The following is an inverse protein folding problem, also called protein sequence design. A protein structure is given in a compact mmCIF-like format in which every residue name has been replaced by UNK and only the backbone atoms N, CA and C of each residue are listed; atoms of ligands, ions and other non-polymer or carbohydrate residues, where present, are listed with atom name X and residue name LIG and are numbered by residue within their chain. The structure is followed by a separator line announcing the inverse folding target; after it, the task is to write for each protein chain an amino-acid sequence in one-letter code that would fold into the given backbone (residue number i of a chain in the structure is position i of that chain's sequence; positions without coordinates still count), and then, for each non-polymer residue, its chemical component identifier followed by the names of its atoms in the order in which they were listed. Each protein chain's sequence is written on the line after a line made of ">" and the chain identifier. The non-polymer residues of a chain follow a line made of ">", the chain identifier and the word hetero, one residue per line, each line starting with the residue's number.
data_IF_198068409650
#
_entry.id   IF_198068409650
#
_cell.length_a   1.000
_cell.length_b   1.000
_cell.length_c   1.000
_cell.angle_alpha   90.00
_cell.angle_beta   90.00
_cell.angle_gamma   90.00
#
_symmetry.space_group_name_H-M   'P 1'
#
loop_
_entity.id
_entity.type
_entity.pdbx_description
1 polymer ?
#
# COMPACT_ATOMS: atom_id res chain seq x y z
N UNK A 1 17.88 -29.61 17.44
CA UNK A 1 17.96 -29.11 18.51
C UNK A 1 17.56 -27.37 19.14
N UNK A 2 15.94 -27.32 19.44
CA UNK A 2 15.22 -26.19 19.20
C UNK A 2 15.51 -25.68 21.28
N UNK A 3 16.29 -25.33 21.41
CA UNK A 3 16.22 -25.28 22.78
C UNK A 3 15.30 -24.03 23.47
N UNK A 4 14.09 -24.62 23.56
CA UNK A 4 13.18 -24.29 24.46
C UNK A 4 13.79 -23.91 26.41
N UNK A 5 14.05 -22.95 26.17
CA UNK A 5 13.96 -22.52 27.61
C UNK A 5 12.60 -23.10 28.40
N UNK A 6 13.24 -24.05 29.74
CA UNK A 6 11.92 -24.61 30.87
C UNK A 6 11.36 -23.07 30.84
N UNK A 7 10.15 -23.60 31.17
CA UNK A 7 8.81 -22.27 31.50
C UNK A 7 8.95 -21.60 32.88
N UNK A 8 9.36 -22.83 33.94
CA UNK A 8 9.82 -21.90 35.14
C UNK A 8 11.04 -20.56 35.26
N UNK A 9 11.90 -20.90 34.24
CA UNK A 9 12.93 -19.48 34.58
C UNK A 9 12.36 -18.44 33.99
N UNK A 10 11.05 -18.10 33.44
CA UNK A 10 10.80 -17.09 33.19
C UNK A 10 9.54 -16.34 34.38
N UNK A 11 10.18 -14.99 34.33
CA UNK A 11 10.11 -13.95 35.32
C UNK A 11 8.10 -13.66 35.03
N UNK A 12 7.61 -13.36 36.60
CA UNK A 12 5.59 -13.91 36.42
C UNK A 12 5.60 -12.39 35.53
N UNK A 13 6.17 -11.68 34.57
CA UNK A 13 5.62 -11.01 33.98
C UNK A 13 5.45 -11.61 32.35
N UNK A 14 6.54 -11.88 32.31
CA UNK A 14 7.09 -13.07 30.86
C UNK A 14 5.99 -13.96 30.84
N UNK A 15 5.74 -14.81 32.14
CA UNK A 15 4.63 -16.05 31.93
C UNK A 15 3.07 -15.14 31.81
N UNK A 16 2.97 -13.91 31.82
CA UNK A 16 1.90 -13.59 31.48
C UNK A 16 1.82 -13.03 30.44
N UNK A 17 2.42 -12.87 29.60
CA UNK A 17 2.86 -12.56 28.06
C UNK A 17 2.80 -14.07 27.47
N UNK A 18 3.96 -14.67 28.03
CA UNK A 18 3.74 -16.49 27.06
C UNK A 18 2.15 -16.58 27.07
N UNK A 19 1.49 -16.29 28.44
CA UNK A 19 -0.10 -17.15 28.47
C UNK A 19 -1.35 -16.35 27.65
N UNK A 20 -0.87 -14.82 27.21
CA UNK A 20 -1.35 -13.80 26.40
C UNK A 20 -0.73 -14.39 24.71
N UNK A 21 -0.15 -14.68 24.90
CA UNK A 21 0.30 -15.02 23.11
C UNK A 21 0.00 -16.47 22.67
N UNK A 22 0.05 -17.76 23.55
CA UNK A 22 -0.16 -19.05 23.39
C UNK A 22 -1.45 -19.08 23.31
N UNK A 23 -2.41 -18.08 23.06
CA UNK A 23 -3.90 -18.08 22.50
C UNK A 23 -4.01 -18.22 21.17
N UNK A 24 -3.01 -18.53 20.48
CA UNK A 24 -2.95 -19.13 18.78
C UNK A 24 -2.00 -20.27 18.87
N UNK A 25 -2.26 -21.61 19.69
CA UNK A 25 -1.66 -22.86 19.35
C UNK A 25 -3.12 -23.10 18.82
N UNK A 26 -3.39 -23.59 16.96
CA UNK A 26 -3.32 -24.69 16.86
C UNK A 26 -3.90 -25.96 17.34
N UNK A 27 -4.17 -26.50 17.96
CA UNK A 27 -4.77 -27.46 19.28
C UNK A 27 -4.30 -28.79 17.84
N UNK A 28 -2.98 -29.49 18.36
CA UNK A 28 -2.37 -30.24 17.20
C UNK A 28 -2.76 -31.80 18.44
N UNK A 29 -3.88 -31.79 18.91
CA UNK A 29 -3.72 -32.54 20.28
C UNK A 29 -5.30 -33.98 19.44
N UNK A 30 -4.66 -34.91 19.26
CA UNK A 30 -5.94 -36.10 18.92
C UNK A 30 -6.97 -36.02 19.67
N UNK A 31 -8.76 -35.43 19.12
CA UNK A 31 -9.35 -35.74 19.63
C UNK A 31 -10.55 -35.83 18.49
N UNK A 32 -10.87 -37.39 18.07
CA UNK A 32 -12.31 -37.69 16.75
C UNK A 32 -13.18 -36.87 17.42
N UNK A 33 -13.58 -36.03 17.96
CA UNK A 33 -14.73 -34.97 18.52
C UNK A 33 -15.03 -33.73 17.80
N UNK A 34 -14.20 -32.96 16.50
CA UNK A 34 -14.09 -32.06 15.84
C UNK A 34 -15.22 -31.21 15.18
N UNK A 35 -16.20 -31.74 15.91
CA UNK A 35 -17.53 -31.07 14.90
C UNK A 35 -18.03 -30.00 15.90
N UNK A 36 -18.10 -29.71 17.42
CA UNK A 36 -18.35 -28.52 18.09
C UNK A 36 -18.13 -27.33 18.12
N UNK A 37 -16.39 -26.76 18.10
CA UNK A 37 -15.54 -26.01 19.10
C UNK A 37 -15.65 -24.60 18.92
N UNK A 38 -15.99 -23.99 17.92
CA UNK A 38 -16.79 -22.84 18.11
C UNK A 38 -17.76 -22.66 16.77
N UNK A 39 -19.18 -21.57 17.24
CA UNK A 39 -20.07 -21.38 15.95
C UNK A 39 -19.22 -20.03 15.56
N UNK A 40 -18.66 -20.17 14.38
CA UNK A 40 -17.91 -18.96 13.74
C UNK A 40 -19.29 -18.24 13.79
N UNK A 41 -19.47 -17.22 14.08
CA UNK A 41 -20.34 -16.07 13.57
C UNK A 41 -20.26 -15.70 12.09
N UNK A 42 -21.51 -15.56 11.58
CA UNK A 42 -21.50 -15.24 9.76
C UNK A 42 -20.89 -14.13 9.59
N UNK A 43 -20.48 -13.54 10.33
CA UNK A 43 -19.92 -12.05 10.44
C UNK A 43 -18.34 -12.52 10.22
N UNK A 44 -18.21 -13.31 10.93
CA UNK A 44 -16.51 -13.56 10.91
C UNK A 44 -15.93 -14.56 9.16
N UNK A 45 -16.90 -15.33 8.91
CA UNK A 45 -16.64 -15.39 7.83
C UNK A 45 -16.55 -15.24 6.46
N UNK A 46 -17.70 -13.75 6.71
CA UNK A 46 -17.87 -12.98 5.53
C UNK A 46 -16.51 -11.77 5.17
N UNK A 47 -16.28 -11.89 6.79
CA UNK A 47 -14.80 -10.86 6.49
C UNK A 47 -13.99 -12.12 6.03
N UNK A 48 -13.48 -12.58 6.36
CA UNK A 48 -12.06 -14.39 5.88
C UNK A 48 -12.66 -14.00 4.40
N UNK A 49 -13.87 -14.17 4.03
CA UNK A 49 -13.80 -14.26 2.36
C UNK A 49 -13.45 -13.20 1.97
N UNK A 50 -14.20 -11.97 2.23
CA UNK A 50 -13.65 -10.51 1.87
C UNK A 50 -12.31 -10.17 1.86
N UNK A 51 -11.75 -10.60 3.22
CA UNK A 51 -10.14 -10.60 2.86
C UNK A 51 -9.42 -11.15 2.41
N UNK A 52 -9.74 -12.50 1.80
CA UNK A 52 -9.67 -13.29 1.24
C UNK A 52 -9.23 -13.37 -0.65
N UNK A 53 -10.11 -11.91 -0.80
CA UNK A 53 -10.67 -12.09 -2.23
C UNK A 53 -10.10 -10.59 -2.76
N UNK A 54 -9.83 -9.97 -1.59
CA UNK A 54 -9.59 -8.60 -1.87
C UNK A 54 -7.81 -8.47 -2.81
N UNK A 55 -6.86 -9.20 -2.33
CA UNK A 55 -5.84 -9.24 -2.50
C UNK A 55 -5.81 -9.99 -4.64
N UNK A 56 -6.95 -10.68 -4.62
CA UNK A 56 -6.86 -11.30 -6.01
C UNK A 56 -7.45 -10.18 -7.27
N UNK A 57 -8.28 -9.78 -5.91
CA UNK A 57 -9.07 -8.37 -7.10
C UNK A 57 -8.52 -7.11 -7.18
N UNK A 58 -7.51 -7.27 -6.07
CA UNK A 58 -6.78 -5.65 -6.48
C UNK A 58 -5.69 -6.37 -7.37
N UNK A 59 -5.26 -7.34 -7.24
CA UNK A 59 -4.20 -8.12 -8.18
C UNK A 59 -4.11 -7.76 -10.01
N UNK A 60 -6.05 -8.04 -10.38
CA UNK A 60 -6.66 -8.11 -11.43
C UNK A 60 -6.46 -7.04 -11.98
N UNK A 61 -7.17 -6.35 -11.45
CA UNK A 61 -7.42 -4.83 -11.91
C UNK A 61 -5.98 -4.16 -12.22
N UNK A 62 -4.61 -4.21 -11.21
CA UNK A 62 -3.23 -3.98 -11.59
C UNK A 62 -2.92 -4.67 -12.70
N UNK A 63 -3.25 -5.92 -13.08
CA UNK A 63 -3.09 -6.70 -14.49
C UNK A 63 -3.41 -5.50 -15.38
N UNK A 64 -5.20 -5.30 -15.83
CA UNK A 64 -5.08 -4.66 -16.38
C UNK A 64 -5.22 -3.47 -17.01
N UNK A 65 -4.81 -2.45 -15.23
CA UNK A 65 -4.50 -1.22 -16.12
C UNK A 65 -2.52 -1.30 -16.46
N UNK A 66 -2.09 -2.40 -15.97
CA UNK A 66 -0.48 -2.53 -16.71
C UNK A 66 -1.32 -2.78 -18.44
N UNK A 67 -1.86 -3.90 -18.76
CA UNK A 67 -2.19 -4.44 -19.79
C UNK A 67 -2.24 -2.55 -20.57
N UNK A 68 -3.95 -1.78 -20.25
CA UNK A 68 -3.58 -0.88 -20.99
C UNK A 68 -2.53 0.22 -21.12
N UNK A 69 -1.98 0.35 -20.27
CA UNK A 69 -0.58 1.35 -19.92
C UNK A 69 0.27 0.91 -20.99
N UNK A 70 0.52 -0.25 -21.45
CA UNK A 70 1.62 -0.90 -22.54
C UNK A 70 0.53 -0.28 -23.79
N UNK A 71 -0.75 -1.01 -23.75
CA UNK A 71 -1.44 -0.49 -24.89
C UNK A 71 -1.06 0.43 -25.17
N UNK A 72 -1.28 2.02 -24.44
CA UNK A 72 -0.79 3.01 -24.53
C UNK A 72 0.29 3.16 -25.06
N UNK A 73 0.97 2.69 -24.61
CA UNK A 73 2.46 3.28 -24.43
C UNK A 73 3.28 3.09 -25.79
N UNK A 74 2.95 1.49 -26.18
CA UNK A 74 3.49 1.26 -27.56
C UNK A 74 2.74 1.05 -28.84
N UNK A 75 1.15 1.67 -28.50
CA UNK A 75 0.61 1.55 -29.39
C UNK A 75 0.05 -0.03 -29.89
N UNK A 76 0.49 -0.81 -29.33
CA UNK A 76 0.67 -2.61 -29.80
C UNK A 76 -0.63 -3.19 -28.58
N UNK A 77 -1.25 -4.37 -29.07
CA UNK A 77 -1.69 -4.78 -28.01
C UNK A 77 -1.02 -6.03 -27.90
N UNK A 78 -0.02 -6.15 -28.61
CA UNK A 78 0.83 -7.67 -28.30
C UNK A 78 1.70 -6.95 -27.04
N UNK A 79 2.57 -5.87 -27.00
CA UNK A 79 3.09 -5.57 -25.87
C UNK A 79 2.41 -5.03 -24.97
N UNK A 80 1.25 -4.72 -24.85
CA UNK A 80 0.27 -4.70 -23.50
C UNK A 80 -0.06 -6.27 -22.84
N UNK A 81 -0.35 -7.26 -23.76
CA UNK A 81 -0.16 -8.27 -22.84
C UNK A 81 0.73 -8.96 -22.73
N UNK A 82 2.07 -8.67 -23.16
CA UNK A 82 3.67 -9.43 -23.05
C UNK A 82 3.74 -8.63 -21.29
N UNK A 83 3.17 -7.19 -21.01
CA UNK A 83 3.78 -6.79 -20.21
C UNK A 83 3.22 -7.27 -18.98
N UNK A 84 1.69 -7.59 -19.26
CA UNK A 84 0.69 -7.82 -18.29
C UNK A 84 1.03 -8.96 -17.94
N UNK A 85 1.52 -9.86 -18.94
CA UNK A 85 1.94 -11.81 -18.60
C UNK A 85 3.63 -11.52 -17.84
N UNK A 86 4.11 -10.76 -18.05
CA UNK A 86 5.41 -10.61 -17.15
C UNK A 86 4.97 -9.85 -15.83
N UNK A 87 4.08 -9.22 -15.79
CA UNK A 87 3.70 -8.82 -13.81
C UNK A 87 3.33 -9.94 -13.56
N UNK A 88 2.57 -10.84 -14.17
CA UNK A 88 1.49 -11.96 -13.55
C UNK A 88 2.70 -13.35 -13.37
N UNK A 89 3.49 -13.61 -14.22
CA UNK A 89 4.14 -14.88 -14.04
C UNK A 89 5.45 -14.47 -13.57
N UNK A 90 6.22 -13.23 -14.06
CA UNK A 90 8.02 -12.89 -13.63
C UNK A 90 7.52 -12.13 -12.47
N UNK A 91 7.07 -11.45 -11.68
CA UNK A 91 7.11 -11.05 -10.47
C UNK A 91 6.89 -11.53 -9.00
N UNK A 92 7.97 -11.14 -8.41
CA UNK A 92 7.70 -11.32 -6.49
C UNK A 92 6.31 -10.84 -6.26
N UNK A 93 5.38 -10.88 -7.01
CA UNK A 93 3.71 -10.15 -6.19
C UNK A 93 3.19 -10.93 -5.68
N UNK A 94 3.64 -12.60 -6.00
CA UNK A 94 3.18 -14.17 -5.89
C UNK A 94 3.18 -14.22 -4.35
N UNK A 95 4.37 -14.43 -3.53
CA UNK A 95 4.70 -14.46 -2.41
C UNK A 95 4.28 -13.04 -1.79
N UNK A 96 4.00 -11.82 -2.18
CA UNK A 96 3.53 -10.59 -1.45
C UNK A 96 2.28 -10.70 -1.56
N UNK A 97 1.23 -11.27 -2.26
CA UNK A 97 -0.05 -11.33 -2.41
C UNK A 97 -0.92 -11.88 -0.95
N UNK A 98 0.17 -12.38 -0.23
CA UNK A 98 -0.27 -12.83 1.28
C UNK A 98 -0.57 -12.71 2.28
N UNK A 99 0.50 -11.42 3.05
CA UNK A 99 0.40 -10.83 3.96
C UNK A 99 0.51 -9.50 4.19
N UNK A 100 0.41 -8.66 2.58
CA UNK A 100 0.26 -6.96 2.49
C UNK A 100 -0.78 -7.01 1.48
N UNK A 101 -1.96 -6.82 2.21
CA UNK A 101 -3.37 -5.70 1.58
C UNK A 101 -2.88 -4.38 1.22
N UNK A 102 -1.85 -3.74 2.01
CA UNK A 102 -2.15 -2.00 1.53
C UNK A 102 -0.68 -2.03 0.18
N UNK A 103 0.20 -3.02 0.19
CA UNK A 103 0.86 -2.95 -0.72
C UNK A 103 0.28 -3.07 -2.31
N UNK A 104 -0.72 -3.90 -2.54
CA UNK A 104 -1.39 -4.26 -3.67
C UNK A 104 -1.97 -2.94 -3.64
N UNK A 105 -2.54 -2.67 -2.92
CA UNK A 105 -3.75 -1.15 -3.14
C UNK A 105 -2.66 -0.11 -3.39
N UNK A 106 -2.02 0.25 -2.61
CA UNK A 106 -1.12 1.37 -2.96
C UNK A 106 -0.25 1.32 -4.32
N UNK A 107 0.30 -0.14 -4.96
CA UNK A 107 0.61 -0.29 -6.02
C UNK A 107 -0.76 0.38 -7.35
N UNK A 108 -2.02 -0.44 -7.33
CA UNK A 108 -3.03 -0.03 -8.00
C UNK A 108 -3.20 1.13 -7.90
N UNK A 109 -3.14 1.96 -6.90
CA UNK A 109 -3.39 3.58 -6.65
C UNK A 109 -2.22 4.62 -7.48
N UNK A 110 -0.82 3.84 -7.03
CA UNK A 110 0.42 4.41 -7.44
C UNK A 110 -0.32 4.00 -9.56
N UNK A 111 -0.15 3.15 -9.71
CA UNK A 111 -0.35 2.77 -11.22
C UNK A 111 -1.50 3.77 -11.46
N UNK A 112 -2.70 3.82 -11.33
CA UNK A 112 -3.64 4.31 -11.54
C UNK A 112 -3.71 6.25 -11.56
N UNK A 113 -2.75 6.28 -10.72
CA UNK A 113 -2.27 7.80 -11.11
C UNK A 113 -1.30 7.93 -12.15
N UNK A 114 -0.86 7.19 -12.27
CA UNK A 114 0.47 7.37 -13.81
C UNK A 114 -0.58 7.30 -15.24
N UNK A 115 -1.54 6.73 -15.35
CA UNK A 115 -2.55 6.43 -16.89
C UNK A 115 -2.93 7.95 -17.04
N UNK A 116 -3.79 8.12 -16.00
CA UNK A 116 -4.53 9.44 -16.52
C UNK A 116 -3.47 10.65 -16.17
N UNK A 117 -2.58 10.30 -15.78
CA UNK A 117 -1.10 11.50 -16.03
C UNK A 117 -0.35 11.43 -17.23
N UNK A 118 -0.28 10.21 -17.23
CA UNK A 118 0.33 10.50 -19.07
C UNK A 118 -0.83 11.29 -20.20
N UNK A 119 -1.60 10.47 -19.89
CA UNK A 119 -2.73 10.92 -20.90
C UNK A 119 -3.15 12.22 -21.21
N UNK A 120 -3.00 12.72 -20.02
CA UNK A 120 -3.70 14.40 -19.88
C UNK A 120 -2.65 15.12 -21.07
N UNK A 121 -1.48 14.85 -21.25
CA UNK A 121 -0.85 15.78 -22.15
C UNK A 121 -1.44 15.07 -23.95
N UNK A 122 -2.11 14.31 -23.82
CA UNK A 122 -3.20 14.42 -25.02
C UNK A 122 -4.46 14.43 -25.17
N UNK A 123 -5.01 15.10 -24.26
CA UNK A 123 -6.37 15.43 -24.74
C UNK A 123 -6.38 16.89 -25.29
N UNK A 124 -8.27 16.72 -25.61
CA UNK A 124 -8.65 17.67 -26.96
C UNK A 124 -9.13 18.20 -25.95
N UNK A 125 -10.34 18.32 -24.84
CA UNK A 125 -11.07 18.75 -24.26
C UNK A 125 -10.46 19.55 -22.89
N UNK A 126 -11.11 20.36 -21.99
CA UNK A 126 -11.08 21.19 -20.55
C UNK A 126 -11.22 20.21 -19.41
N UNK A 127 -12.79 20.11 -20.01
CA UNK A 127 -13.07 18.75 -18.66
C UNK A 127 -12.53 18.15 -18.47
N UNK A 128 -11.72 17.12 -19.64
CA UNK A 128 -11.21 15.86 -19.55
C UNK A 128 -9.90 16.01 -19.24
N UNK A 129 -9.30 17.28 -19.41
CA UNK A 129 -8.11 17.85 -18.78
C UNK A 129 -8.16 17.50 -17.59
N UNK A 130 -9.11 18.21 -16.75
CA UNK A 130 -9.39 18.41 -15.67
C UNK A 130 -9.79 16.89 -15.05
N UNK A 131 -10.54 16.59 -15.26
CA UNK A 131 -10.67 15.40 -14.52
C UNK A 131 -9.64 14.02 -15.11
N UNK A 132 -8.81 14.12 -15.57
CA UNK A 132 -7.77 13.22 -15.75
C UNK A 132 -6.74 13.86 -14.85
N UNK A 133 -6.39 15.13 -14.21
CA UNK A 133 -5.70 15.96 -13.41
C UNK A 133 -5.81 15.50 -11.94
N UNK A 134 -7.33 15.90 -11.73
CA UNK A 134 -7.64 15.11 -10.54
C UNK A 134 -7.83 13.82 -10.19
N UNK A 135 -8.58 12.78 -11.28
CA UNK A 135 -8.19 11.47 -11.30
C UNK A 135 -6.98 10.76 -10.56
N UNK A 136 -5.83 11.41 -11.62
CA UNK A 136 -4.17 10.75 -11.44
C UNK A 136 -3.72 11.45 -9.72
N UNK A 137 -4.04 12.99 -9.51
CA UNK A 137 -3.99 13.16 -8.16
C UNK A 137 -4.75 12.69 -6.98
N UNK A 138 -5.99 12.48 -7.38
CA UNK A 138 -6.93 11.40 -6.32
C UNK A 138 -6.28 10.44 -6.38
N UNK A 139 -5.84 9.47 -7.32
CA UNK A 139 -5.21 8.27 -7.26
C UNK A 139 -3.68 7.98 -6.35
N UNK A 140 -3.11 9.20 -6.42
CA UNK A 140 -1.97 9.56 -5.90
C UNK A 140 -2.36 9.84 -4.43
N UNK A 141 -3.38 10.77 -4.39
CA UNK A 141 -4.03 10.78 -2.66
C UNK A 141 -4.03 9.38 -1.71
N UNK A 142 -4.83 8.48 -2.74
CA UNK A 142 -5.29 7.06 -1.89
C UNK A 142 -4.10 6.09 -1.88
N UNK A 143 -3.00 6.51 -2.81
CA UNK A 143 -2.11 5.85 -2.53
C UNK A 143 -1.51 5.91 -1.36
N UNK A 144 -1.23 7.46 -0.87
CA UNK A 144 -0.11 7.57 0.34
C UNK A 144 -1.54 7.36 1.33
N UNK A 145 -2.55 7.43 1.33
CA UNK A 145 -3.72 7.06 2.51
C UNK A 145 -3.79 5.55 2.96
N UNK A 146 -3.13 4.78 1.29
CA UNK A 146 -3.45 3.42 1.72
C UNK A 146 -1.77 3.28 2.18
N UNK A 147 -0.92 3.35 2.14
CA UNK A 147 0.15 4.15 2.41
C UNK A 147 1.19 4.65 2.53
N UNK A 148 1.77 5.32 3.58
CA UNK A 148 2.73 6.66 3.94
C UNK A 148 3.76 6.09 3.13
N UNK A 149 4.36 5.56 3.20
CA UNK A 149 5.87 5.05 2.12
C UNK A 149 5.58 5.41 1.04
N UNK A 150 4.50 5.18 0.32
CA UNK A 150 4.35 5.69 -1.20
C UNK A 150 4.46 6.96 -1.79
N UNK A 151 4.98 8.12 -0.58
CA UNK A 151 5.14 9.61 -0.85
C UNK A 151 6.39 8.91 -1.84
N UNK A 152 7.75 8.01 -1.39
CA UNK A 152 8.75 7.47 -2.54
C UNK A 152 8.45 7.85 -3.61
N UNK A 153 7.33 7.15 -4.09
CA UNK A 153 6.90 7.44 -5.40
C UNK A 153 6.45 8.64 -6.25
N UNK A 154 6.55 9.49 -4.90
CA UNK A 154 6.03 11.27 -5.74
C UNK A 154 7.08 11.64 -6.70
N UNK A 155 8.26 12.24 -6.37
CA UNK A 155 9.06 12.24 -7.01
C UNK A 155 9.01 11.77 -8.74
N UNK A 156 9.21 10.84 -8.74
CA UNK A 156 8.97 9.98 -10.12
C UNK A 156 7.24 10.26 -10.78
N UNK A 157 6.23 10.29 -9.98
CA UNK A 157 5.03 10.89 -10.49
C UNK A 157 5.17 12.17 -10.83
N UNK A 158 5.83 13.03 -10.23
CA UNK A 158 5.98 14.57 -10.41
C UNK A 158 6.45 14.62 -11.83
N UNK A 159 7.61 14.42 -12.11
CA UNK A 159 8.33 14.57 -13.45
C UNK A 159 7.19 13.85 -14.74
N UNK A 160 6.44 12.91 -14.50
CA UNK A 160 5.80 12.74 -15.42
C UNK A 160 4.20 13.60 -15.70
N UNK A 161 3.73 14.17 -14.19
CA UNK A 161 3.00 15.37 -14.25
C UNK A 161 3.65 16.64 -15.09
N UNK A 162 5.18 17.08 -14.21
CA UNK A 162 5.40 17.99 -15.21
C UNK A 162 5.73 18.23 -16.96
N UNK A 163 6.23 16.95 -17.08
CA UNK A 163 6.08 16.65 -18.89
C UNK A 163 4.88 16.61 -19.21
N UNK A 164 3.66 16.37 -18.55
CA UNK A 164 2.38 16.29 -19.50
C UNK A 164 1.66 17.58 -19.17
N UNK A 165 1.96 18.51 -18.16
CA UNK A 165 1.42 19.45 -18.25
C UNK A 165 2.35 20.72 -18.67
N UNK A 166 3.61 20.24 -19.34
CA UNK A 166 4.46 21.01 -20.09
C UNK A 166 3.70 20.83 -21.97
N UNK A 167 3.31 19.44 -22.15
CA UNK A 167 3.12 19.82 -22.93
C UNK A 167 1.43 20.47 -23.43
N UNK A 168 0.81 20.40 -21.96
CA UNK A 168 -0.41 20.59 -22.08
C UNK A 168 -0.11 22.43 -22.00
N UNK A 169 0.77 23.04 -21.30
CA UNK A 169 1.06 24.42 -21.76
C UNK A 169 1.40 24.69 -23.04
N UNK A 170 1.90 24.32 -23.88
CA UNK A 170 2.51 24.50 -25.36
C UNK A 170 1.31 23.96 -26.14
N UNK A 171 0.44 23.29 -25.84
CA UNK A 171 -0.63 23.09 -26.62
C UNK A 171 -2.16 24.40 -26.35
N UNK A 172 -2.18 24.85 -25.00
CA UNK A 172 -3.37 25.29 -24.51
C UNK A 172 -3.18 26.73 -23.66
N UNK A 173 -1.57 26.87 -23.68
CA UNK A 173 -0.86 27.86 -23.20
C UNK A 173 -1.63 27.85 -21.07
N UNK A 174 -0.99 28.91 -20.44
CA UNK A 174 -0.38 28.81 -19.29
C UNK A 174 -1.81 28.35 -18.50
N UNK A 175 -3.37 28.93 -18.88
CA UNK A 175 -4.19 28.69 -18.23
C UNK A 175 -4.92 27.58 -17.52
N UNK A 176 -4.62 26.67 -18.83
CA UNK A 176 -5.23 25.04 -19.24
C UNK A 176 -3.98 24.43 -18.39
N UNK A 177 -2.97 24.22 -18.43
CA UNK A 177 -1.81 23.95 -17.41
C UNK A 177 -2.12 24.07 -16.04
N UNK A 178 -2.64 25.56 -15.57
CA UNK A 178 -2.55 25.95 -14.20
C UNK A 178 -4.04 24.84 -13.64
N UNK A 179 -5.00 25.38 -14.47
CA UNK A 179 -6.12 24.47 -13.89
C UNK A 179 -6.24 22.95 -13.81
N UNK A 180 -5.19 22.33 -14.73
CA UNK A 180 -5.32 21.13 -14.32
C UNK A 180 -4.05 20.68 -13.67
N UNK A 181 -2.83 21.30 -13.06
CA UNK A 181 -2.23 21.27 -12.22
C UNK A 181 -3.12 21.50 -10.63
N UNK A 182 -3.60 22.58 -10.77
CA UNK A 182 -4.51 22.76 -9.59
C UNK A 182 -5.80 21.38 -9.03
N UNK A 183 -6.61 21.26 -10.19
CA UNK A 183 -7.35 20.07 -10.06
C UNK A 183 -6.71 18.75 -9.76
N UNK A 184 -5.56 18.28 -10.49
CA UNK A 184 -4.06 17.38 -9.22
C UNK A 184 -4.19 17.60 -8.07
N UNK A 185 -3.98 18.84 -7.62
CA UNK A 185 -3.02 19.31 -6.05
C UNK A 185 -4.56 18.53 -5.47
N UNK A 186 -5.58 19.43 -5.67
CA UNK A 186 -7.09 19.04 -5.16
C UNK A 186 -7.45 17.63 -4.74
N UNK A 187 -7.14 16.85 -6.31
CA UNK A 187 -7.58 15.36 -5.62
C UNK A 187 -6.77 14.72 -5.06
N UNK A 188 -5.43 15.05 -4.61
CA UNK A 188 -4.51 14.85 -4.02
C UNK A 188 -5.00 15.04 -2.32
N UNK A 189 -4.78 16.21 -2.09
CA UNK A 189 -5.05 16.99 -1.04
C UNK A 189 -6.36 16.77 -0.33
N UNK A 190 -7.22 16.55 -0.99
CA UNK A 190 -8.88 16.44 -0.65
C UNK A 190 -8.57 14.63 0.23
N UNK A 191 -7.80 13.75 -0.38
CA UNK A 191 -7.84 12.44 -0.03
C UNK A 191 -6.36 12.14 0.99
N UNK A 192 -5.25 13.03 1.27
CA UNK A 192 -4.41 13.44 2.05
C UNK A 192 -4.90 13.58 3.42
N UNK A 193 -5.63 14.62 3.34
CA UNK A 193 -6.28 15.34 4.28
C UNK A 193 -7.85 14.56 4.95
N UNK A 194 -7.52 13.07 5.09
CA UNK A 194 -8.40 12.02 5.28
C UNK A 194 -7.44 11.59 6.90
N UNK A 195 -5.94 11.60 6.46
CA UNK A 195 -5.18 11.23 7.30
C UNK A 195 -5.31 11.94 8.72
N UNK A 196 -5.27 13.09 8.57
CA UNK A 196 -4.98 14.02 10.18
C UNK A 196 -6.16 13.34 10.87
N UNK A 197 -7.59 13.43 10.44
CA UNK A 197 -9.23 12.90 10.68
C UNK A 197 -8.86 11.59 10.95
N UNK A 198 -8.28 10.63 10.16
CA UNK A 198 -8.17 9.40 11.06
C UNK A 198 -7.09 9.56 12.13
N UNK A 199 -6.08 10.09 12.48
CA UNK A 199 -5.09 9.71 13.09
C UNK A 199 -5.70 10.26 14.47
N UNK A 200 -6.34 11.33 14.25
CA UNK A 200 -7.11 12.28 15.56
C UNK A 200 -8.41 10.95 16.06
N UNK A 201 -8.96 10.57 15.45
CA UNK A 201 -9.94 9.92 15.74
C UNK A 201 -9.59 8.03 16.33
N UNK A 202 -8.01 8.19 16.23
CA UNK A 202 -8.11 6.80 16.66
C UNK A 202 -6.95 6.74 17.82
N UNK A 203 -6.28 7.87 17.80
CA UNK A 203 -4.77 8.54 18.84
C UNK A 203 -5.07 9.61 19.57
N UNK A 204 -6.12 10.31 19.21
CA UNK A 204 -6.60 11.51 19.94
C UNK A 204 -5.63 12.90 19.18
N UNK A 205 -4.73 12.33 18.79
CA UNK A 205 -3.80 13.69 18.07
C UNK A 205 -3.79 13.17 16.68
N UNK A 206 -3.24 14.36 15.82
CA UNK A 206 -3.20 14.78 14.41
C UNK A 206 -1.97 13.69 13.97
N UNK A 207 -0.76 13.97 14.92
CA UNK A 207 0.49 13.85 14.27
C UNK A 207 0.58 12.45 15.31
N UNK A 208 0.04 12.18 15.85
CA UNK A 208 0.41 10.68 16.47
C UNK A 208 0.59 9.76 15.47
N UNK A 209 1.12 8.57 15.21
CA UNK A 209 1.33 7.60 13.87
C UNK A 209 1.63 6.37 15.33
N UNK A 210 0.99 4.98 14.85
CA UNK A 210 1.43 4.43 15.09
C UNK A 210 2.61 3.61 15.21
N UNK A 211 3.80 4.39 15.06
CA UNK A 211 4.90 4.37 14.53
C UNK A 211 5.93 4.44 15.14
N UNK A 212 5.11 5.60 16.27
CA UNK A 212 6.13 6.49 17.57
C UNK A 212 6.57 5.31 18.06
N UNK A 213 5.66 4.63 18.92
CA UNK A 213 6.11 3.71 19.62
C UNK A 213 6.47 2.35 19.34
N UNK A 214 6.99 1.87 18.49
CA UNK A 214 7.91 0.92 18.14
C UNK A 214 9.54 1.04 18.51
N UNK A 215 9.70 0.53 19.52
CA UNK A 215 10.94 1.04 20.21
C UNK A 215 11.99 0.70 19.33
N UNK A 216 12.44 1.73 18.92
CA UNK A 216 14.03 2.29 17.88
C UNK A 216 14.77 1.04 18.27
N UNK A 217 14.64 -0.55 17.26
CA UNK A 217 15.77 -1.51 17.63
C UNK A 217 17.13 -0.94 17.57
N UNK A 218 17.83 -0.57 18.78
CA UNK A 218 19.63 -0.65 19.07
C UNK A 218 20.25 0.07 18.03
N UNK A 219 20.40 0.88 17.68
CA UNK A 219 21.53 1.76 17.44
C UNK A 219 22.28 1.90 18.91
N UNK A 220 21.74 1.74 20.17
CA UNK A 220 23.27 1.44 21.03
C UNK A 220 23.77 -0.13 21.44
N UNK A 221 24.02 -0.96 20.36
CA UNK A 221 24.38 -1.98 20.24
C UNK A 221 25.74 -1.89 20.01
N UNK A 222 25.81 -0.62 18.98
CA UNK A 222 27.10 -0.18 18.68
C UNK A 222 27.74 0.09 19.15
N UNK A 223 27.64 0.91 20.39
CA UNK A 223 28.02 1.68 21.96
C UNK A 223 28.46 0.38 22.53
N UNK A 224 28.17 -0.82 22.65
CA UNK A 224 28.36 -1.89 23.58
C UNK A 224 29.61 -2.95 23.24
N UNK A 225 30.11 -2.78 21.65
CA UNK A 225 30.99 -3.66 21.46
C UNK A 225 32.35 -3.07 21.45
N UNK A 226 32.74 -1.21 21.79
CA UNK A 226 34.00 -1.11 22.16
C UNK A 226 34.50 -0.88 23.76
N UNK A 227 33.79 -1.22 24.22
CA UNK A 227 33.89 -1.43 25.61
C UNK A 227 34.67 -2.61 26.91
N UNK A 228 34.83 -3.16 26.07
CA UNK A 228 34.71 -4.90 26.64
C UNK A 228 36.16 -5.37 25.65
N UNK A 229 37.16 -4.98 25.71
CA UNK A 229 38.74 -5.07 25.12
C UNK A 229 40.06 -3.91 25.45
N UNK A 230 39.68 -3.72 26.78
CA UNK A 230 41.35 -3.60 27.99
C UNK A 230 40.76 -3.66 29.16
N UNK A 231 41.43 -4.28 29.98
CA UNK A 231 42.57 -4.73 31.02
C UNK A 231 42.41 -6.55 31.18
#
# INVERSE_FOLDING_TARGET
>A
MSGLVPPEWLSAQEQRLYRTVSFYRPSTGGGSNFEGLYPIDHKERVCRLMVSLFNPLMTWLTVLLILFFGKTLYNDELSGMILAAFYLFGTIAWPHSRPFYTESLATLCLLGSLLPAWRMGQETGCQRLVAKAGGAGAFLGLAVLARLDSVVAGPGLCLVGIASLYKVWQARGGKAAATALLSGIAGCVCLVAIHPVLNWLRFGSVLASGYSDQPRGSISGFHSLTASGFI
#
